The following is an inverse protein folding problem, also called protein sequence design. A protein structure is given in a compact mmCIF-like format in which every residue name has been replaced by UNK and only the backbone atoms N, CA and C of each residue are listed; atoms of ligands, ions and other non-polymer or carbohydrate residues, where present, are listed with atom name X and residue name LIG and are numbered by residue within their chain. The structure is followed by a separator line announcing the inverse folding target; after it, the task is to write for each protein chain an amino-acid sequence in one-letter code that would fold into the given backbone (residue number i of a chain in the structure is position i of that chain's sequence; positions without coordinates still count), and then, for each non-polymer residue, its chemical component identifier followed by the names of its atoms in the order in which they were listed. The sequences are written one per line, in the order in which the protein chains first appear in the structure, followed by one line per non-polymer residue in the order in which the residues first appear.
data_IF_086241489462
#
_entry.id   IF_086241489462
#
_cell.length_a   1.000
_cell.length_b   1.000
_cell.length_c   1.000
_cell.angle_alpha   90.00
_cell.angle_beta   90.00
_cell.angle_gamma   90.00
#
_symmetry.space_group_name_H-M   'P 1'
#
loop_
_entity.id
_entity.type
_entity.pdbx_description
1 polymer ?
#
# COMPACT_ATOMS: atom_id res chain seq x y z
N UNK A 1 29.88 2.72 9.02
CA UNK A 1 29.16 2.38 6.92
C UNK A 1 30.06 3.63 6.32
N UNK A 2 30.68 3.84 5.39
CA UNK A 2 31.62 4.97 4.82
C UNK A 2 30.77 5.22 3.49
N UNK A 3 29.57 4.23 2.47
CA UNK A 3 29.23 4.26 1.91
C UNK A 3 27.52 5.17 1.64
N UNK A 4 27.18 5.09 0.24
CA UNK A 4 26.00 6.08 0.23
C UNK A 4 24.87 5.55 1.70
N UNK A 5 24.27 6.48 1.53
CA UNK A 5 22.87 6.53 3.03
C UNK A 5 22.15 7.43 3.14
N UNK A 6 21.32 7.08 3.73
CA UNK A 6 20.57 8.67 4.18
C UNK A 6 20.11 8.16 5.73
N UNK A 7 20.05 9.33 6.21
CA UNK A 7 19.22 9.79 7.68
C UNK A 7 17.69 10.01 7.29
N UNK A 8 17.00 9.45 8.34
CA UNK A 8 16.01 9.70 8.74
C UNK A 8 15.81 11.28 9.54
N UNK A 9 15.20 12.27 9.28
CA UNK A 9 15.28 13.37 9.99
C UNK A 9 14.16 13.52 10.86
N UNK A 10 13.07 13.23 9.92
CA UNK A 10 11.33 13.33 10.21
C UNK A 10 10.83 12.43 9.70
N UNK A 11 10.60 10.90 10.59
CA UNK A 11 10.02 9.70 10.27
C UNK A 11 8.46 10.41 10.09
N UNK A 12 7.47 11.09 10.32
CA UNK A 12 6.45 11.31 10.40
C UNK A 12 5.39 10.35 10.89
N UNK A 13 4.02 10.10 10.96
CA UNK A 13 3.32 9.34 11.40
C UNK A 13 3.63 7.86 11.45
N UNK A 14 3.98 7.79 10.30
CA UNK A 14 4.40 6.44 9.93
C UNK A 14 5.12 6.08 8.75
N UNK A 15 6.50 5.85 8.66
CA UNK A 15 7.32 5.71 7.68
C UNK A 15 7.61 4.45 7.63
N UNK A 16 7.67 3.37 6.41
CA UNK A 16 8.46 2.00 6.40
C UNK A 16 9.17 1.64 5.02
N UNK A 17 10.21 1.01 4.97
CA UNK A 17 10.55 0.42 3.75
C UNK A 17 9.73 -0.53 3.31
N UNK A 18 9.77 -0.53 1.96
CA UNK A 18 8.82 -1.17 1.27
C UNK A 18 9.27 -1.69 -0.17
N UNK A 19 8.99 -2.85 -0.50
CA UNK A 19 9.33 -2.94 -2.25
C UNK A 19 8.19 -3.91 -2.72
N UNK A 20 8.48 -5.08 -3.58
CA UNK A 20 7.15 -5.80 -4.18
C UNK A 20 6.57 -6.74 -3.22
N UNK A 21 7.43 -6.75 -1.70
CA UNK A 21 7.06 -8.28 -0.80
C UNK A 21 7.69 -9.29 -1.22
N UNK A 22 7.31 -10.26 -0.26
CA UNK A 22 7.44 -11.32 -0.66
C UNK A 22 6.31 -12.38 -1.01
N UNK A 23 6.02 -12.89 -1.87
CA UNK A 23 5.23 -13.72 -1.92
C UNK A 23 5.33 -15.27 -1.92
N UNK A 24 4.33 -16.38 -1.90
CA UNK A 24 5.46 -17.39 -2.08
C UNK A 24 5.10 -18.26 -0.42
N UNK A 25 5.56 -17.08 0.63
CA UNK A 25 5.32 -17.80 1.75
C UNK A 25 4.31 -17.89 2.58
N UNK A 26 2.82 -18.17 2.18
CA UNK A 26 2.20 -17.92 2.91
C UNK A 26 1.94 -19.63 3.83
N UNK A 27 2.55 -20.34 3.30
CA UNK A 27 3.07 -22.07 3.97
C UNK A 27 3.54 -21.81 5.49
N UNK A 28 4.18 -20.81 5.51
CA UNK A 28 5.04 -20.56 6.57
C UNK A 28 4.03 -19.79 7.50
N UNK A 29 2.87 -19.06 7.03
CA UNK A 29 2.35 -18.22 7.87
C UNK A 29 2.77 -16.40 7.17
N UNK A 30 3.25 -16.53 6.70
CA UNK A 30 4.20 -15.04 6.76
C UNK A 30 3.67 -14.43 5.31
N UNK A 31 2.63 -13.44 5.77
CA UNK A 31 2.44 -12.73 4.67
C UNK A 31 3.01 -11.54 3.85
N UNK A 32 2.60 -11.67 2.59
CA UNK A 32 3.26 -10.78 1.60
C UNK A 32 3.98 -9.54 1.99
N UNK A 33 3.42 -8.68 2.63
CA UNK A 33 3.56 -7.36 2.39
C UNK A 33 3.95 -6.56 1.47
N UNK A 34 4.95 -5.32 1.03
CA UNK A 34 4.65 -4.46 0.10
C UNK A 34 4.41 -3.83 0.25
N UNK A 35 4.58 -2.81 -0.70
CA UNK A 35 4.03 -1.01 -1.20
C UNK A 35 2.18 -1.25 -1.41
N UNK A 36 1.68 -0.95 -0.65
CA UNK A 36 0.23 -0.80 -0.76
C UNK A 36 -0.31 -0.46 -1.88
N UNK A 37 0.42 0.85 -2.23
CA UNK A 37 0.32 1.38 -3.54
C UNK A 37 1.07 0.83 -4.59
N UNK A 38 1.41 -0.04 -5.43
CA UNK A 38 2.15 -0.45 -6.01
C UNK A 38 2.47 0.23 -7.66
N UNK A 39 1.44 0.72 -8.21
CA UNK A 39 1.48 1.84 -9.03
C UNK A 39 2.75 2.83 -8.89
N UNK A 40 1.95 3.29 -7.51
CA UNK A 40 3.11 4.70 -7.23
C UNK A 40 4.17 4.70 -7.01
N UNK A 41 4.86 3.05 -6.11
CA UNK A 41 6.02 2.69 -5.71
C UNK A 41 6.67 2.45 -7.28
N UNK A 42 6.58 2.13 -8.02
CA UNK A 42 6.96 1.59 -8.79
C UNK A 42 7.22 2.84 -10.13
N UNK A 43 6.41 3.67 -10.22
CA UNK A 43 6.58 4.94 -10.70
C UNK A 43 7.36 5.93 -10.03
N UNK A 44 7.71 5.80 -8.93
CA UNK A 44 8.69 6.48 -7.72
C UNK A 44 10.22 6.07 -8.65
N UNK A 45 10.57 4.51 -8.39
CA UNK A 45 11.35 3.66 -8.54
C UNK A 45 12.12 4.17 -10.18
N UNK A 46 11.12 4.48 -11.16
CA UNK A 46 11.23 4.46 -12.67
C UNK A 46 11.90 6.26 -13.07
N UNK A 47 11.22 6.44 -12.19
CA UNK A 47 11.40 8.11 -12.33
C UNK A 47 13.08 8.35 -11.87
N UNK A 48 13.63 7.47 -11.19
CA UNK A 48 15.48 7.61 -10.46
C UNK A 48 16.17 6.91 -11.14
N UNK A 49 15.85 5.59 -12.20
CA UNK A 49 16.60 4.69 -13.03
C UNK A 49 16.31 3.66 -12.33
N UNK A 50 15.43 3.05 -11.04
CA UNK A 50 15.51 1.93 -10.46
C UNK A 50 14.71 1.23 -10.93
N UNK A 51 14.90 -0.25 -10.99
CA UNK A 51 13.81 -1.39 -11.39
C UNK A 51 12.80 -1.06 -10.36
N UNK A 52 11.19 -1.66 -11.10
CA UNK A 52 10.45 -1.08 -9.99
C UNK A 52 10.20 -1.77 -8.67
N UNK A 53 10.82 -3.10 -8.56
CA UNK A 53 11.18 -3.69 -7.22
C UNK A 53 12.36 -3.15 -6.40
N UNK A 54 13.01 -2.39 -6.79
CA UNK A 54 14.07 -1.56 -5.62
C UNK A 54 12.67 -1.53 -4.39
N UNK A 55 13.48 -1.02 -3.37
CA UNK A 55 13.16 -1.00 -2.12
C UNK A 55 12.96 0.67 -1.63
N UNK A 56 11.45 1.14 -1.76
CA UNK A 56 11.45 2.74 -1.16
C UNK A 56 10.77 2.52 0.37
N UNK A 57 11.29 4.19 0.76
CA UNK A 57 9.90 4.41 1.39
C UNK A 57 8.04 4.95 1.44
N UNK A 58 7.68 4.02 1.98
CA UNK A 58 5.91 4.42 1.80
C UNK A 58 5.93 4.75 3.38
N UNK A 59 5.51 6.30 3.37
CA UNK A 59 5.03 7.30 4.15
C UNK A 59 3.50 7.60 4.47
N UNK A 60 2.87 7.51 5.39
CA UNK A 60 1.40 8.32 5.73
C UNK A 60 1.19 9.47 6.38
N UNK A 61 0.57 9.80 5.40
CA UNK A 61 -0.29 11.07 5.87
C UNK A 61 0.66 12.44 5.70
N UNK A 62 1.67 12.24 6.86
CA UNK A 62 2.56 13.47 7.53
C UNK A 62 3.57 13.83 6.73
N UNK A 63 3.90 12.77 5.91
CA UNK A 63 5.17 12.49 4.89
C UNK A 63 6.49 12.33 5.85
N UNK A 64 7.47 12.71 5.40
CA UNK A 64 9.19 12.06 5.82
C UNK A 64 9.95 13.30 5.82
N UNK A 65 11.13 13.15 6.12
CA UNK A 65 12.34 14.37 6.07
C UNK A 65 13.31 13.07 6.11
N UNK A 66 14.18 13.08 5.02
CA UNK A 66 15.59 12.92 4.93
C UNK A 66 17.00 13.76 4.71
N UNK A 67 18.04 13.41 5.10
CA UNK A 67 19.59 13.63 4.75
C UNK A 67 20.11 12.61 4.03
N UNK A 68 20.74 13.39 3.01
CA UNK A 68 21.31 12.31 1.94
C UNK A 68 22.65 12.59 2.31
N UNK A 69 23.74 11.52 2.43
CA UNK A 69 24.95 11.67 2.94
C UNK A 69 25.82 11.55 1.62
N UNK A 70 25.35 11.55 0.16
CA UNK A 70 25.98 11.55 -0.90
C UNK A 70 24.87 12.23 -1.73
N UNK A 71 25.74 13.50 -2.63
CA UNK A 71 24.27 13.59 -3.66
C UNK A 71 23.57 12.50 -4.28
N UNK A 72 22.39 12.65 -4.41
CA UNK A 72 21.59 11.53 -5.11
C UNK A 72 20.13 12.38 -6.02
N UNK A 73 19.31 11.53 -6.14
CA UNK A 73 18.24 11.95 -6.99
C UNK A 73 17.26 11.27 -6.54
N UNK A 74 16.18 11.80 -5.86
CA UNK A 74 14.95 11.44 -5.04
C UNK A 74 13.62 11.94 -5.64
N UNK A 75 12.75 10.46 -5.95
CA UNK A 75 11.44 11.57 -6.61
C UNK A 75 10.13 10.99 -5.37
N UNK A 76 9.37 11.61 -5.55
CA UNK A 76 7.98 11.36 -4.34
C UNK A 76 6.71 11.33 -5.29
N UNK A 77 5.83 10.24 -5.00
CA UNK A 77 4.87 9.87 -5.54
C UNK A 77 3.65 9.16 -5.00
N UNK A 78 2.91 9.13 -5.12
CA UNK A 78 1.45 8.17 -4.28
C UNK A 78 1.11 9.71 -4.14
N UNK A 79 0.26 9.58 -2.68
CA UNK A 79 -0.40 11.10 -2.53
C UNK A 79 0.39 11.90 -2.69
N UNK A 80 -0.20 13.00 -3.47
CA UNK A 80 0.70 14.44 -3.29
C UNK A 80 0.67 15.42 -1.65
N UNK A 81 1.86 15.98 -1.75
CA UNK A 81 2.48 16.40 -1.13
C UNK A 81 3.47 17.39 -1.43
N UNK A 82 3.65 18.48 -0.78
CA UNK A 82 4.74 19.78 -1.09
C UNK A 82 6.10 19.15 -0.96
N UNK A 83 6.68 19.10 -1.29
CA UNK A 83 8.77 18.82 -2.05
C UNK A 83 9.04 19.54 -1.73
N UNK A 84 9.83 19.66 -0.38
CA UNK A 84 11.19 20.81 -0.43
C UNK A 84 12.95 20.05 -0.65
N UNK A 85 13.74 20.56 -0.83
CA UNK A 85 15.05 20.77 -0.80
C UNK A 85 15.83 21.45 0.18
N UNK A 86 16.30 21.25 1.06
CA UNK A 86 16.43 22.69 2.38
C UNK A 86 15.66 23.78 2.74
N UNK A 87 14.56 23.33 2.75
CA UNK A 87 13.39 24.51 2.68
C UNK A 87 12.72 25.63 1.34
N UNK A 88 13.48 24.58 0.38
CA UNK A 88 13.50 25.89 -1.13
C UNK A 88 12.29 24.71 -1.95
N UNK A 89 11.20 24.86 -2.44
CA UNK A 89 10.26 23.68 -3.32
C UNK A 89 10.70 23.07 -4.12
N UNK A 90 10.37 21.92 -4.06
CA UNK A 90 10.95 21.05 -5.29
C UNK A 90 10.07 20.25 -5.98
N UNK A 91 9.94 19.67 -6.86
CA UNK A 91 8.83 19.16 -7.86
C UNK A 91 8.26 17.45 -7.28
N UNK A 92 6.99 17.69 -6.76
CA UNK A 92 6.20 16.41 -6.95
C UNK A 92 6.32 15.45 -7.85
N UNK A 93 6.52 14.16 -8.20
CA UNK A 93 6.11 13.58 -9.58
C UNK A 93 7.21 13.32 -10.51
N UNK A 94 8.42 14.26 -10.08
CA UNK A 94 9.79 13.99 -11.11
C UNK A 94 11.00 13.70 -10.10
N UNK A 95 12.06 13.48 -10.78
CA UNK A 95 13.05 13.29 -10.70
C UNK A 95 13.90 14.81 -9.53
N UNK A 96 14.65 14.69 -8.44
CA UNK A 96 14.89 15.75 -7.50
C UNK A 96 16.26 15.43 -7.75
N UNK A 97 17.66 16.67 -7.86
CA UNK A 97 19.04 16.47 -7.48
C UNK A 97 19.27 16.89 -6.05
N UNK A 98 19.40 15.63 -5.24
CA UNK A 98 19.57 16.44 -3.72
C UNK A 98 21.00 16.50 -3.35
N UNK A 99 21.54 17.73 -3.33
CA UNK A 99 22.92 17.30 -2.94
C UNK A 99 23.37 16.50 -1.50
N UNK A 100 24.47 16.58 -1.18
CA UNK A 100 24.72 15.87 -0.33
C UNK A 100 24.64 16.64 1.00
N UNK A 101 24.56 16.24 2.15
CA UNK A 101 24.36 16.54 3.24
C UNK A 101 22.90 17.65 3.28
N UNK A 102 21.93 17.76 2.02
CA UNK A 102 21.38 18.20 2.03
C UNK A 102 20.00 17.41 2.65
N UNK A 103 18.46 17.88 2.92
CA UNK A 103 17.28 17.71 3.56
C UNK A 103 16.70 17.86 2.71
N UNK A 104 16.07 16.57 2.13
CA UNK A 104 14.75 16.69 1.40
C UNK A 104 13.92 16.21 2.33
N UNK A 105 12.60 17.34 2.31
CA UNK A 105 11.20 17.03 3.02
C UNK A 105 9.91 16.70 2.31
N UNK A 106 9.33 15.28 2.08
CA UNK A 106 7.88 15.44 1.75
C UNK A 106 7.57 15.46 2.98
N UNK A 107 6.82 16.96 2.36
CA UNK A 107 5.44 17.43 3.70
C UNK A 107 3.95 16.04 3.92
N UNK A 108 3.09 17.08 4.77
CA UNK A 108 1.44 16.25 4.55
C UNK A 108 1.10 16.04 3.26
N UNK A 109 0.40 15.02 3.19
CA UNK A 109 -0.42 14.81 1.56
C UNK A 109 -1.42 16.02 1.95
N UNK A 110 -1.77 16.02 0.82
CA UNK A 110 -2.73 17.29 0.28
C UNK A 110 -4.21 16.43 -0.21
N UNK A 111 -3.97 15.17 -0.67
CA UNK A 111 -5.14 14.45 -0.64
C UNK A 111 -4.59 13.01 -0.70
N UNK A 112 -5.37 11.76 -0.22
CA UNK A 112 -5.01 10.65 -0.36
C UNK A 112 -4.42 10.39 0.81
N UNK A 113 -3.34 8.98 1.22
CA UNK A 113 -2.93 8.56 2.44
C UNK A 113 -1.33 8.31 2.07
N UNK A 114 -0.77 8.00 1.23
CA UNK A 114 0.72 7.44 1.38
C UNK A 114 1.22 8.08 0.31
N UNK A 115 2.86 8.39 0.31
CA UNK A 115 3.21 8.69 -0.57
C UNK A 115 4.52 7.74 -0.67
N UNK A 116 5.43 7.90 -1.58
CA UNK A 116 6.75 6.82 -1.72
C UNK A 116 7.69 8.10 -2.33
N UNK A 117 8.74 7.92 -1.53
CA UNK A 117 10.33 8.66 -1.84
C UNK A 117 11.03 7.58 -2.20
N UNK A 118 11.45 7.06 -3.30
CA UNK A 118 12.36 6.45 -4.16
C UNK A 118 13.53 7.44 -4.12
N UNK A 119 15.22 6.58 -3.90
CA UNK A 119 16.22 6.92 -4.09
C UNK A 119 16.96 6.64 -5.48
N UNK A 120 17.80 6.93 -5.97
CA UNK A 120 18.84 6.18 -6.91
C UNK A 120 19.70 5.41 -6.29
N UNK A 121 19.29 3.90 -6.63
CA UNK A 121 20.30 2.73 -6.20
C UNK A 121 19.08 2.03 -5.07
N UNK A 122 17.90 2.54 -4.73
CA UNK A 122 17.20 1.85 -3.92
C UNK A 122 17.79 1.93 -2.23
N UNK A 123 16.57 1.40 -1.40
CA UNK A 123 17.16 1.38 -0.06
C UNK A 123 17.33 0.18 -0.09
N UNK A 124 18.82 -0.23 0.52
CA UNK A 124 19.48 -1.22 0.70
C UNK A 124 19.64 -1.90 1.85
N UNK A 125 18.65 -2.14 2.41
CA UNK A 125 18.44 -2.69 3.94
C UNK A 125 18.74 -4.05 3.75
N UNK A 126 19.13 -5.24 4.58
CA UNK A 126 19.07 -6.53 4.33
C UNK A 126 17.60 -7.34 3.78
N UNK A 127 17.23 -7.86 2.86
CA UNK A 127 16.11 -8.67 2.78
C UNK A 127 16.02 -9.94 3.70
N UNK A 128 14.87 -9.88 3.98
CA UNK A 128 14.42 -11.23 4.65
C UNK A 128 13.03 -11.60 4.08
N UNK A 129 13.63 -13.34 3.75
CA UNK A 129 12.74 -14.11 2.52
C UNK A 129 12.61 -13.47 1.03
N UNK A 130 13.69 -12.79 0.67
CA UNK A 130 13.95 -12.27 -0.51
C UNK A 130 13.29 -10.96 -0.93
N UNK A 131 12.87 -10.17 0.52
CA UNK A 131 12.17 -9.01 0.41
C UNK A 131 12.69 -8.01 1.18
N UNK A 132 12.57 -6.53 0.88
CA UNK A 132 13.12 -5.70 2.20
C UNK A 132 11.62 -5.03 3.02
N UNK A 133 10.73 -6.20 2.62
CA UNK A 133 9.23 -4.98 3.03
C UNK A 133 9.62 -4.97 4.49
N UNK A 134 9.01 -4.26 4.95
CA UNK A 134 8.36 -3.67 6.72
C UNK A 134 6.86 -4.88 6.86
N UNK A 135 6.80 -5.59 7.14
CA UNK A 135 5.60 -6.11 7.70
C UNK A 135 5.28 -6.10 9.11
N UNK A 136 4.19 -4.92 9.44
CA UNK A 136 3.39 -4.73 10.96
C UNK A 136 2.96 -5.76 11.41
N UNK A 137 2.56 -7.00 10.54
CA UNK A 137 1.62 -7.85 11.75
C UNK A 137 2.72 -9.17 12.14
N UNK A 138 3.41 -9.14 11.34
CA UNK A 138 4.70 -10.79 11.43
C UNK A 138 6.24 -10.24 12.58
N UNK A 139 6.51 -8.73 11.89
CA UNK A 139 7.48 -8.26 12.51
C UNK A 139 8.63 -8.67 11.96
N UNK A 140 8.50 -8.96 10.44
CA UNK A 140 9.43 -9.23 9.63
C UNK A 140 9.74 -7.95 8.50
N UNK A 141 10.77 -7.88 8.23
CA UNK A 141 11.74 -6.90 7.71
C UNK A 141 12.25 -6.16 8.81
N UNK A 142 12.45 -4.70 8.19
CA UNK A 142 13.17 -3.57 9.12
C UNK A 142 11.82 -2.68 9.30
N UNK A 143 12.23 -2.74 10.86
CA UNK A 143 11.03 -2.09 11.93
C UNK A 143 10.48 -0.06 11.22
N UNK A 144 9.41 0.42 11.56
CA UNK A 144 8.97 1.41 11.10
C UNK A 144 10.29 2.25 11.92
N UNK A 145 10.28 3.31 10.61
CA UNK A 145 11.57 4.26 10.68
C UNK A 145 11.20 5.14 12.28
N UNK A 146 12.07 5.43 12.78
CA UNK A 146 12.16 6.69 14.15
C UNK A 146 12.95 8.13 13.30
N UNK A 147 13.16 9.05 13.40
CA UNK A 147 14.11 10.08 13.92
C UNK A 147 15.48 9.79 14.15
N UNK A 148 16.62 10.14 13.41
CA UNK A 148 17.92 9.45 13.60
C UNK A 148 18.18 7.99 12.45
N UNK A 149 17.40 7.45 12.29
CA UNK A 149 17.45 5.68 11.45
C UNK A 149 18.19 6.51 9.75
N UNK A 150 19.44 5.14 10.12
CA UNK A 150 20.25 5.44 9.00
C UNK A 150 20.29 4.67 8.04
N UNK A 151 20.00 4.49 6.86
CA UNK A 151 19.63 3.55 5.92
C UNK A 151 20.47 3.79 4.52
N UNK A 152 20.95 2.11 4.40
CA UNK A 152 21.82 2.27 2.82
C UNK A 152 21.51 2.58 2.06
N UNK A 153 22.24 3.08 0.73
CA UNK A 153 21.07 3.47 -0.78
C UNK A 153 22.00 1.87 -1.29
N UNK A 154 21.16 1.31 -2.20
CA UNK A 154 22.06 0.54 -3.59
C UNK A 154 22.71 1.36 -4.12
N UNK A 155 24.30 0.25 -5.10
CA UNK A 155 24.26 1.07 -6.17
C UNK A 155 23.48 1.43 -7.34
N UNK A 156 23.74 2.64 -7.53
CA UNK A 156 22.45 2.64 -9.17
C UNK A 156 22.36 1.60 -10.09
N UNK A 157 21.22 1.71 -10.67
CA UNK A 157 20.80 0.49 -11.80
C UNK A 157 21.03 1.19 -13.12
N UNK A 158 20.72 2.98 -13.19
CA UNK A 158 20.48 3.00 -14.72
C UNK A 158 20.49 4.83 -14.35
N UNK A 159 20.47 6.01 -15.68
CA UNK A 159 20.12 7.07 -15.17
C UNK A 159 18.37 7.72 -15.08
N UNK A 160 17.96 8.98 -14.08
CA UNK A 160 17.03 8.89 -13.98
C UNK A 160 16.42 9.17 -14.93
N UNK A 161 14.85 9.06 -15.11
CA UNK A 161 14.00 9.49 -16.15
C UNK A 161 14.30 11.16 -16.81
N UNK A 162 14.11 11.79 -17.53
CA UNK A 162 13.57 13.05 -18.13
C UNK A 162 12.60 13.22 -18.32
N UNK A 163 12.14 13.63 -16.85
CA UNK A 163 10.60 13.74 -17.17
C UNK A 163 10.33 14.88 -15.74
N UNK A 164 9.82 16.33 -16.29
CA UNK A 164 9.29 17.55 -15.80
C UNK A 164 8.19 17.12 -14.94
N UNK A 165 6.94 16.11 -14.78
CA UNK A 165 5.92 15.94 -14.24
C UNK A 165 5.31 14.80 -14.79
N UNK A 166 4.27 13.98 -13.73
CA UNK A 166 3.99 12.82 -14.25
C UNK A 166 2.21 13.35 -13.75
N UNK A 167 1.62 12.72 -14.53
CA UNK A 167 0.01 12.89 -14.29
C UNK A 167 -0.33 12.47 -13.46
N UNK A 168 -1.24 13.32 -12.41
CA UNK A 168 -2.12 12.77 -10.67
C UNK A 168 -3.36 12.77 -11.09
N UNK A 169 -3.93 11.65 -10.78
CA UNK A 169 -5.71 11.61 -10.68
C UNK A 169 -5.80 12.40 -9.51
N UNK A 170 -6.97 13.13 -9.74
CA UNK A 170 -7.20 14.12 -8.83
C UNK A 170 -8.24 13.44 -7.37
N UNK A 171 -8.28 13.67 -6.00
CA UNK A 171 -9.07 12.99 -5.04
C UNK A 171 -10.49 12.65 -5.48
N UNK A 172 -10.57 11.13 -5.51
CA UNK A 172 -11.65 10.53 -5.75
C UNK A 172 -12.80 10.91 -4.93
N UNK A 173 -14.10 10.72 -5.47
CA UNK A 173 -15.01 11.56 -3.74
C UNK A 173 -15.62 10.34 -3.69
N UNK A 174 -15.60 8.85 -4.01
CA UNK A 174 -15.83 7.89 -3.45
C UNK A 174 -14.74 6.69 -4.23
N UNK A 175 -14.59 5.65 -2.90
CA UNK A 175 -13.80 4.51 -3.31
C UNK A 175 -14.86 3.64 -3.99
N UNK A 176 -14.83 2.64 -5.25
CA UNK A 176 -15.58 2.08 -5.74
C UNK A 176 -14.78 0.66 -5.73
N UNK A 177 -15.50 -0.51 -4.79
CA UNK A 177 -14.84 -1.34 -4.95
C UNK A 177 -15.39 -2.50 -5.67
N UNK A 178 -15.23 -3.10 -6.79
CA UNK A 178 -15.71 -3.99 -7.53
C UNK A 178 -14.95 -5.50 -6.58
N UNK A 179 -16.16 -6.43 -6.82
CA UNK A 179 -15.38 -7.43 -5.89
C UNK A 179 -16.20 -8.98 -6.81
N UNK A 180 -15.61 -10.21 -6.34
CA UNK A 180 -15.90 -11.38 -7.29
C UNK A 180 -16.20 -11.91 -5.56
N UNK A 181 -18.40 -12.59 -5.30
CA UNK A 181 -18.59 -13.39 -4.57
C UNK A 181 -17.03 -14.70 -4.18
N UNK A 182 -17.05 -14.62 -2.72
CA UNK A 182 -16.70 -15.99 -2.25
C UNK A 182 -17.20 -17.33 -2.01
N UNK A 183 -16.40 -17.90 -1.99
CA UNK A 183 -17.15 -19.26 -1.57
C UNK A 183 -18.18 -19.33 -0.24
N UNK A 184 -17.87 -18.53 1.00
CA UNK A 184 -18.79 -17.79 2.03
C UNK A 184 -19.69 -16.91 1.59
N UNK A 185 -20.18 -16.74 0.67
CA UNK A 185 -20.69 -15.56 0.38
C UNK A 185 -22.61 -15.77 0.80
N UNK A 186 -22.72 -17.63 0.96
CA UNK A 186 -23.88 -18.06 1.29
C UNK A 186 -23.85 -18.16 2.60
N UNK A 187 -22.96 -17.44 3.67
CA UNK A 187 -23.00 -17.46 4.57
C UNK A 187 -23.96 -15.95 5.47
N UNK A 188 -24.37 -15.26 4.46
CA UNK A 188 -25.27 -14.32 4.20
C UNK A 188 -26.43 -14.65 4.09
N UNK A 189 -27.67 -13.75 4.38
CA UNK A 189 -28.80 -13.51 4.15
C UNK A 189 -28.65 -12.59 2.64
N UNK A 190 -30.08 -12.68 1.60
CA UNK A 190 -30.06 -12.15 0.44
C UNK A 190 -30.39 -10.61 0.82
N UNK A 191 -30.79 -10.08 2.08
CA UNK A 191 -30.60 -9.03 2.61
C UNK A 191 -29.46 -8.32 2.83
N UNK A 192 -28.41 -9.07 3.46
CA UNK A 192 -26.77 -9.04 4.26
C UNK A 192 -26.34 -8.80 2.36
N UNK A 193 -26.42 -9.99 1.90
CA UNK A 193 -26.08 -9.45 0.08
C UNK A 193 -26.19 -8.21 -0.72
N UNK A 194 -27.16 -7.30 -0.72
CA UNK A 194 -28.36 -6.39 -0.81
C UNK A 194 -27.71 -5.02 0.03
N UNK A 195 -27.54 -5.34 0.98
CA UNK A 195 -27.01 -4.64 1.99
C UNK A 195 -25.24 -3.77 1.29
N UNK A 196 -24.92 -5.19 1.42
CA UNK A 196 -23.51 -5.12 0.95
C UNK A 196 -23.50 -4.37 -0.12
N UNK A 197 -23.85 -4.83 -1.50
CA UNK A 197 -24.15 -4.18 -2.97
C UNK A 197 -24.82 -2.47 -2.50
N UNK A 198 -25.76 -1.84 -2.09
CA UNK A 198 -26.51 -1.04 -1.67
C UNK A 198 -26.08 -0.11 -0.23
N UNK A 199 -25.65 -0.64 0.14
CA UNK A 199 -25.38 -0.05 1.64
C UNK A 199 -24.47 1.33 1.71
N UNK A 200 -24.50 2.04 2.34
CA UNK A 200 -23.68 3.85 2.49
C UNK A 200 -22.52 3.07 3.57
N UNK A 201 -21.20 2.84 3.07
CA UNK A 201 -20.08 2.85 4.00
C UNK A 201 -19.23 3.62 3.88
N UNK A 202 -18.37 3.92 5.18
CA UNK A 202 -16.97 5.06 4.85
C UNK A 202 -15.62 3.96 5.10
N UNK A 203 -14.78 4.78 5.00
CA UNK A 203 -13.41 4.24 5.21
C UNK A 203 -13.27 4.65 6.94
N UNK A 204 -12.90 3.69 7.85
CA UNK A 204 -12.95 4.31 8.85
C UNK A 204 -11.21 4.31 9.36
N UNK A 205 -11.25 4.89 10.59
CA UNK A 205 -9.85 5.79 11.42
C UNK A 205 -9.01 4.00 11.93
N UNK A 206 -9.89 3.25 12.02
CA UNK A 206 -9.21 2.03 12.44
C UNK A 206 -8.69 0.93 11.38
N UNK A 207 -8.57 1.90 10.06
CA UNK A 207 -7.28 1.12 8.68
C UNK A 207 -6.63 1.43 8.92
N UNK A 208 -5.60 -0.16 8.37
CA UNK A 208 -4.19 0.21 8.56
C UNK A 208 -3.59 -0.62 7.31
N UNK A 209 -2.53 -1.00 7.42
CA UNK A 209 -1.57 -1.70 6.45
C UNK A 209 -2.23 -3.38 5.90
N UNK A 210 -2.39 -3.82 7.22
CA UNK A 210 -3.90 -5.07 7.17
C UNK A 210 -4.86 -5.08 6.79
N UNK A 211 -5.15 -4.00 6.98
CA UNK A 211 -6.82 -3.94 6.41
C UNK A 211 -7.51 -2.24 6.38
N UNK A 212 -7.77 -2.57 5.64
CA UNK A 212 -9.19 -1.39 5.30
C UNK A 212 -10.35 -1.78 5.89
N UNK A 213 -10.98 -1.19 7.49
CA UNK A 213 -12.07 -1.31 7.75
C UNK A 213 -13.06 -0.56 7.11
N UNK A 214 -14.44 -0.93 7.29
CA UNK A 214 -15.16 0.49 6.98
C UNK A 214 -16.53 0.51 8.04
N UNK A 215 -16.89 1.45 7.93
CA UNK A 215 -18.13 2.04 8.51
C UNK A 215 -19.38 2.00 8.49
N UNK A 216 -20.63 1.63 8.87
CA UNK A 216 -21.50 1.51 7.86
C UNK A 216 -22.60 0.32 8.38
N UNK A 217 -23.86 -0.16 7.17
CA UNK A 217 -24.52 -1.27 8.08
C UNK A 217 -23.63 -2.25 8.46
N UNK A 218 -24.32 -2.97 9.17
CA UNK A 218 -23.56 -4.51 9.73
C UNK A 218 -24.59 -5.52 8.49
N UNK A 219 -24.12 -6.91 8.14
CA UNK A 219 -24.51 -7.59 7.39
C UNK A 219 -25.00 -8.60 7.82
N UNK A 220 -26.09 -8.88 7.30
CA UNK A 220 -26.90 -10.22 8.27
C UNK A 220 -26.17 -11.45 7.87
N UNK A 221 -26.29 -11.80 8.66
CA UNK A 221 -25.88 -13.66 9.02
C UNK A 221 -26.72 -14.90 7.98
N UNK A 222 -26.31 -15.24 7.37
CA UNK A 222 -27.74 -16.63 7.53
C UNK A 222 -27.18 -17.86 8.16
N UNK A 223 -26.02 -17.84 8.52
CA UNK A 223 -25.67 -18.71 9.47
C UNK A 223 -24.72 -18.57 11.11
N UNK A 224 -24.77 -18.87 11.77
CA UNK A 224 -23.86 -18.05 13.56
C UNK A 224 -23.11 -19.22 13.54
N UNK A 225 -21.87 -18.89 13.91
CA UNK A 225 -20.85 -19.86 14.70
C UNK A 225 -19.45 -19.22 13.84
N UNK A 226 -18.09 -19.74 13.81
CA UNK A 226 -17.08 -19.68 13.54
C UNK A 226 -16.90 -20.46 12.60
N UNK A 227 -15.90 -20.09 11.31
CA UNK A 227 -15.11 -21.18 10.45
C UNK A 227 -13.73 -21.74 11.25
N UNK A 228 -13.39 -22.88 10.42
CA UNK A 228 -12.40 -23.20 10.90
C UNK A 228 -11.40 -22.00 10.27
N UNK A 229 -10.22 -22.18 10.42
CA UNK A 229 -9.27 -20.90 9.91
C UNK A 229 -9.05 -21.82 8.29
N UNK A 230 -9.15 -20.64 7.60
CA UNK A 230 -9.15 -20.90 6.15
C UNK A 230 -7.95 -19.90 5.34
N UNK A 231 -7.23 -20.13 4.23
CA UNK A 231 -6.31 -19.48 3.80
C UNK A 231 -6.99 -17.78 3.34
N UNK A 232 -6.32 -16.92 3.33
CA UNK A 232 -6.77 -15.48 3.19
C UNK A 232 -5.84 -15.07 1.77
N UNK A 233 -6.86 -14.73 0.78
CA UNK A 233 -6.58 -14.16 0.15
C UNK A 233 -6.10 -12.62 0.16
N UNK A 234 -5.10 -12.18 -0.96
CA UNK A 234 -5.06 -10.19 -1.03
C UNK A 234 -6.30 -10.19 -1.23
N UNK A 235 -6.92 -9.08 -0.77
CA UNK A 235 -8.06 -8.49 -1.58
C UNK A 235 -9.18 -9.48 -0.81
N UNK A 236 -9.16 -10.07 0.31
CA UNK A 236 -10.81 -10.65 0.51
C UNK A 236 -11.37 -9.27 1.06
N UNK A 237 -12.58 -9.76 0.99
CA UNK A 237 -13.64 -8.86 1.63
C UNK A 237 -14.42 -9.65 2.89
N UNK A 238 -13.39 -9.87 4.50
CA UNK A 238 -13.89 -10.18 5.65
C UNK A 238 -14.53 -10.19 6.07
N UNK A 239 -15.76 -10.16 7.15
CA UNK A 239 -17.09 -10.03 7.59
C UNK A 239 -16.85 -10.35 8.96
N UNK A 240 -16.48 -9.95 9.87
CA UNK A 240 -15.97 -10.34 11.61
C UNK A 240 -17.54 -10.37 12.19
N UNK A 241 -17.87 -10.48 13.41
CA UNK A 241 -18.90 -10.83 14.26
C UNK A 241 -19.64 -9.33 14.18
N UNK A 242 -18.93 -8.25 14.01
CA UNK A 242 -19.98 -6.92 14.03
C UNK A 242 -20.48 -6.63 12.79
N UNK A 243 -20.17 -7.13 11.97
CA UNK A 243 -20.88 -7.54 10.67
C UNK A 243 -20.55 -6.59 9.31
N UNK A 244 -19.13 -5.97 10.03
CA UNK A 244 -19.05 -4.73 8.77
C UNK A 244 -17.28 -5.33 8.47
N UNK A 245 -17.91 -4.97 6.87
CA UNK A 245 -16.42 -5.67 5.82
C UNK A 245 -15.65 -5.13 6.25
N UNK A 246 -14.08 -5.86 6.40
CA UNK A 246 -12.88 -5.46 5.92
C UNK A 246 -11.78 -5.95 4.82
N UNK A 247 -11.49 -5.31 4.02
CA UNK A 247 -10.58 -5.23 2.89
C UNK A 247 -9.38 -5.77 3.53
N UNK A 248 -8.51 -6.72 3.19
CA UNK A 248 -7.30 -7.20 3.20
C UNK A 248 -6.40 -6.52 2.39
N UNK A 249 -5.73 -5.80 3.01
CA UNK A 249 -4.22 -5.36 2.20
C UNK A 249 -3.39 -5.81 2.50
N UNK A 250 -2.31 -5.47 1.90
CA UNK A 250 -0.40 -6.30 2.02
C UNK A 250 -0.28 -7.62 3.06
N UNK A 251 -0.33 -6.49 4.65
CA UNK A 251 -0.30 -7.18 5.62
C UNK A 251 -1.40 -8.13 6.36
N UNK A 252 -1.89 -8.31 5.28
CA UNK A 252 -3.28 -9.56 6.09
C UNK A 252 -2.63 -10.71 6.76
N UNK A 253 -3.49 -11.77 7.53
CA UNK A 253 -2.77 -12.83 7.85
C UNK A 253 -3.05 -13.68 7.04
N UNK A 254 -2.24 -14.91 6.57
CA UNK A 254 -2.26 -15.93 6.33
C UNK A 254 -3.91 -16.49 6.18
N UNK A 255 -3.93 -16.38 7.51
CA UNK A 255 -5.36 -17.26 7.55
C UNK A 255 -6.01 -16.83 8.25
N UNK A 256 -7.73 -16.78 8.52
CA UNK A 256 -8.51 -16.30 9.57
C UNK A 256 -9.99 -17.24 9.15
N UNK A 257 -10.53 -17.04 10.54
CA UNK A 257 -11.92 -17.64 10.63
C UNK A 257 -13.48 -16.95 11.07
N UNK A 258 -13.19 -15.90 9.37
CA UNK A 258 -14.37 -15.00 9.36
C UNK A 258 -14.50 -15.27 8.12
N UNK A 259 -16.10 -15.37 7.70
CA UNK A 259 -16.47 -15.95 6.33
C UNK A 259 -15.98 -14.37 5.23
N UNK A 260 -15.36 -14.87 4.27
CA UNK A 260 -15.09 -14.34 3.55
C UNK A 260 -16.19 -13.83 2.34
N UNK A 261 -17.11 -12.96 2.20
CA UNK A 261 -18.13 -12.88 1.29
C UNK A 261 -17.65 -12.96 0.11
N UNK A 262 -16.43 -12.12 -0.22
CA UNK A 262 -16.12 -11.62 -1.74
C UNK A 262 -14.27 -11.55 -1.60
N UNK A 263 -14.01 -11.37 -3.13
CA UNK A 263 -12.70 -10.55 -3.04
C UNK A 263 -12.29 -9.77 -4.20
N UNK A 264 -11.41 -8.25 -3.67
CA UNK A 264 -11.56 -7.39 -4.79
C UNK A 264 -10.39 -7.78 -5.37
N UNK A 265 -10.06 -7.67 -6.51
CA UNK A 265 -9.08 -8.13 -7.52
C UNK A 265 -8.01 -6.90 -7.30
N UNK A 266 -6.90 -7.21 -7.41
CA UNK A 266 -5.40 -6.75 -6.81
C UNK A 266 -5.49 -5.20 -7.55
N UNK A 267 -6.00 -4.76 -8.62
CA UNK A 267 -5.89 -4.07 -9.94
C UNK A 267 -6.93 -2.62 -8.86
N UNK A 268 -7.13 -3.01 -7.79
CA UNK A 268 -8.45 -2.14 -7.19
C UNK A 268 -7.82 -2.14 -5.88
N UNK A 269 -6.76 -2.58 -5.59
CA UNK A 269 -6.65 -2.25 -4.11
C UNK A 269 -5.64 -0.66 -4.17
N UNK A 270 -5.08 -0.07 -5.26
CA UNK A 270 -4.41 0.96 -4.73
C UNK A 270 -5.14 2.19 -4.43
N UNK A 271 -6.39 2.07 -5.13
CA UNK A 271 -7.19 3.01 -4.72
C UNK A 271 -7.72 3.24 -3.41
N UNK A 272 -7.95 1.82 -2.70
CA UNK A 272 -8.03 1.45 -1.27
C UNK A 272 -7.21 2.26 -0.76
N UNK A 273 -5.79 2.10 -1.35
CA UNK A 273 -4.74 2.29 -0.05
C UNK A 273 -4.26 3.80 0.00
N UNK A 274 -4.68 4.29 -0.99
CA UNK A 274 -4.86 5.94 -0.79
C UNK A 274 -6.45 6.74 0.14
N UNK A 275 -7.28 5.65 -0.08
CA UNK A 275 -8.61 6.07 1.01
C UNK A 275 -8.78 6.21 2.20
N UNK A 276 -8.30 8.02 2.39
CA UNK A 276 -8.37 8.54 4.02
C UNK A 276 -9.67 8.16 4.90
N UNK A 277 -9.61 8.18 5.98
CA UNK A 277 -10.93 7.89 7.30
C UNK A 277 -12.04 9.12 6.46
N UNK A 278 -13.19 8.05 6.83
CA UNK A 278 -14.72 8.72 6.02
C UNK A 278 -15.22 8.96 4.38
N UNK A 279 -13.63 9.07 3.55
CA UNK A 279 -14.10 8.43 2.24
C UNK A 279 -15.38 7.46 1.87
N UNK A 280 -16.51 7.86 1.29
CA UNK A 280 -17.72 6.66 0.70
C UNK A 280 -17.03 5.25 0.33
N UNK A 281 -17.53 4.25 0.53
CA UNK A 281 -17.06 3.31 0.07
C UNK A 281 -18.51 2.55 -0.70
N UNK A 282 -17.91 1.48 -2.02
CA UNK A 282 -19.19 1.44 -2.51
C UNK A 282 -18.48 0.10 -3.51
N UNK A 283 -19.25 -0.93 -2.58
CA UNK A 283 -19.45 -2.84 -2.86
C UNK A 283 -19.87 -2.58 -4.10
N UNK A 284 -19.35 -3.58 -5.35
CA UNK A 284 -19.84 -3.20 -6.70
C UNK A 284 -19.63 -5.15 -7.36
N UNK A 285 -20.70 -5.73 -7.33
CA UNK A 285 -20.53 -7.26 -7.04
C UNK A 285 -20.57 -7.14 -8.92
N UNK A 286 -19.45 -8.23 -9.56
CA UNK A 286 -19.23 -8.77 -10.16
C UNK A 286 -18.98 -10.23 -11.04
N UNK A 287 -19.56 -10.69 -11.96
CA UNK A 287 -19.68 -12.26 -12.02
C UNK A 287 -18.34 -12.60 -12.24
N UNK A 288 -17.70 -13.78 -11.71
CA UNK A 288 -16.66 -14.10 -12.09
C UNK A 288 -16.52 -14.10 -13.86
N UNK A 289 -15.31 -14.01 -14.03
CA UNK A 289 -15.05 -13.98 -15.48
C UNK A 289 -14.78 -15.77 -15.59
N UNK A 290 -15.82 -16.39 -16.75
CA UNK A 290 -15.71 -17.25 -16.88
C UNK A 290 -14.43 -17.45 -17.34
N UNK A 291 -14.06 -18.96 -17.83
CA UNK A 291 -12.27 -19.30 -18.33
C UNK A 291 -12.55 -19.26 -19.95
N UNK A 292 -11.38 -18.07 -20.18
CA UNK A 292 -11.59 -17.50 -21.37
C UNK A 292 -10.70 -19.11 -21.98
N UNK A 293 -11.89 -18.83 -23.00
CA UNK A 293 -11.71 -19.95 -23.99
C UNK A 293 -10.42 -19.74 -24.90
N UNK A 294 -9.46 -20.46 -24.87
CA UNK A 294 -8.40 -20.64 -25.44
C UNK A 294 -8.93 -21.06 -26.72
N UNK A 295 -8.70 -20.33 -27.79
CA UNK A 295 -8.61 -20.92 -29.02
C UNK A 295 -7.46 -21.32 -29.24
N UNK A 296 -7.56 -22.76 -29.41
CA UNK A 296 -6.74 -23.66 -30.25
C UNK A 296 -6.94 -23.21 -31.79
N UNK A 297 -6.58 -22.65 -32.47
CA UNK A 297 -6.10 -22.63 -33.57
C UNK A 297 -5.14 -23.00 -33.77
#
# INVERSE_FOLDING_TARGET
MTGPALTVVRAGALTTVQDLGRPGHAHLGVPRAGALDEPAHRLANRLVGNPGSAATLETTLTGCGIRVRTATTVAVTGAPCPVTVDGRPAPWGAPVRVPAGAVLDAGPATHGLRSYLACTGGIGTEPVLGSRAADLLSGLGPDPLTDGAVLPLGPPHGPPADADAVPHPGPGTELVLPFVPGPRHTWFTDHGLRTLATGRFRVSAASNRIGLRTEGPSLERARTGELPSEGMPLGALQVPPDGRPVLFLHDHPTTGGYPVIGVVPERFLAPAAQAVPGTPVRFVPRRAAGPSRRHTG
#
